data_IF_450656228779
#
_entry.id   IF_450656228779
#
_cell.length_a   1.000
_cell.length_b   1.000
_cell.length_c   1.000
_cell.angle_alpha   90.00
_cell.angle_beta   90.00
_cell.angle_gamma   90.00
#
_symmetry.space_group_name_H-M   'P 1'
#
loop_
_entity.id
_entity.type
_entity.pdbx_description
1 polymer ?
#
# COMPACT_ATOMS: atom_id res chain seq x y z
N UNK A 1 15.34 -19.79 9.00
CA UNK A 1 14.01 -19.20 10.00
C UNK A 1 13.02 -19.01 8.60
N UNK A 2 11.83 -19.51 8.95
CA UNK A 2 10.38 -19.13 8.01
C UNK A 2 10.42 -17.55 8.49
N UNK A 3 10.77 -16.55 7.19
CA UNK A 3 10.41 -15.26 7.02
C UNK A 3 8.96 -14.90 8.00
N UNK A 4 8.87 -14.22 9.11
CA UNK A 4 7.23 -14.63 9.77
C UNK A 4 6.36 -13.29 8.69
N UNK A 5 5.80 -13.64 8.06
CA UNK A 5 4.69 -12.72 7.64
C UNK A 5 4.22 -11.64 8.37
N UNK A 6 3.86 -10.62 8.27
CA UNK A 6 2.85 -9.75 9.00
C UNK A 6 1.10 -10.50 9.28
N UNK A 7 0.99 -10.75 8.22
CA UNK A 7 -0.22 -11.97 7.67
C UNK A 7 -0.02 -13.13 7.61
N UNK A 8 -0.68 -14.15 8.40
CA UNK A 8 -0.09 -15.38 7.35
C UNK A 8 -1.00 -15.47 6.29
N UNK A 9 -0.41 -16.01 4.97
CA UNK A 9 -1.27 -16.31 3.74
C UNK A 9 -1.96 -17.41 3.56
N UNK A 10 -2.14 -18.19 4.63
CA UNK A 10 -3.48 -19.26 4.22
C UNK A 10 -4.52 -18.15 5.17
N UNK A 11 -4.36 -16.79 5.73
CA UNK A 11 -5.89 -16.25 5.79
C UNK A 11 -5.95 -15.66 4.44
N UNK A 12 -5.25 -15.25 4.08
CA UNK A 12 -5.92 -14.58 2.46
C UNK A 12 -6.71 -15.57 1.63
N UNK A 13 -8.23 -14.49 1.14
CA UNK A 13 -9.03 -15.58 0.44
C UNK A 13 -9.24 -14.62 -0.86
N UNK A 14 -8.40 -15.01 -1.70
CA UNK A 14 -8.94 -13.91 -3.22
C UNK A 14 -10.09 -14.35 -3.82
N UNK A 15 -10.76 -15.16 -3.56
CA UNK A 15 -11.89 -15.43 -3.91
C UNK A 15 -13.24 -14.73 -4.02
N UNK A 16 -12.65 -14.42 -2.27
CA UNK A 16 -13.92 -13.36 -1.54
C UNK A 16 -12.77 -12.45 -0.65
N UNK A 17 -12.75 -11.01 -1.63
CA UNK A 17 -11.81 -10.03 -0.78
C UNK A 17 -13.00 -9.35 0.12
N UNK A 18 -12.25 -8.62 1.17
CA UNK A 18 -13.18 -7.91 2.20
C UNK A 18 -13.69 -6.66 1.64
N UNK A 19 -12.96 -5.89 0.50
CA UNK A 19 -13.16 -4.93 -0.14
C UNK A 19 -12.81 -4.92 -0.95
N UNK A 20 -13.50 -4.39 -2.62
CA UNK A 20 -13.36 -4.45 -3.99
C UNK A 20 -12.27 -2.83 -4.05
N UNK A 21 -12.49 -2.55 -5.06
CA UNK A 21 -11.59 -1.15 -5.10
C UNK A 21 -12.25 -0.18 -5.75
N UNK A 22 -13.59 -0.13 -5.58
CA UNK A 22 -14.78 1.10 -4.77
C UNK A 22 -14.52 1.25 -3.50
N UNK A 23 -14.64 0.13 -2.45
CA UNK A 23 -14.51 0.36 -1.37
C UNK A 23 -12.98 1.23 -1.22
N UNK A 24 -12.09 0.90 -1.40
CA UNK A 24 -11.07 1.26 -1.46
C UNK A 24 -11.04 2.51 -2.37
N UNK A 25 -11.45 2.96 -3.30
CA UNK A 25 -11.46 4.65 -3.30
C UNK A 25 -12.56 5.29 -2.83
N UNK A 26 -13.26 4.96 -2.08
CA UNK A 26 -13.96 6.08 -0.80
C UNK A 26 -13.30 6.27 0.16
N UNK A 27 -12.17 5.47 0.26
CA UNK A 27 -11.34 6.05 1.33
C UNK A 27 -9.99 6.96 0.81
N UNK A 28 -9.37 6.42 -0.33
CA UNK A 28 -7.89 6.79 -1.15
C UNK A 28 -8.52 7.73 -2.61
N UNK A 29 -7.71 8.87 -2.51
CA UNK A 29 -8.13 10.12 -3.26
C UNK A 29 -6.95 9.39 -4.57
N UNK A 30 -6.40 8.60 -4.78
CA UNK A 30 -5.54 7.94 -6.14
C UNK A 30 -6.51 7.36 -7.00
N UNK A 31 -6.15 7.95 -8.08
CA UNK A 31 -7.18 7.22 -9.13
C UNK A 31 -6.21 6.84 -11.12
N UNK A 32 -7.06 6.36 -11.38
CA UNK A 32 -6.10 5.84 -12.94
C UNK A 32 -5.10 5.05 -12.50
N UNK A 33 -3.61 5.21 -13.36
CA UNK A 33 -2.64 4.58 -13.32
C UNK A 33 -1.92 4.87 -12.21
N UNK A 34 -2.44 5.54 -11.00
CA UNK A 34 -2.14 5.63 -9.51
C UNK A 34 -2.98 4.55 -8.72
N UNK A 35 -3.45 4.28 -9.11
CA UNK A 35 -4.53 3.42 -7.88
C UNK A 35 -3.47 1.81 -7.99
N UNK A 36 -3.32 1.78 -7.15
CA UNK A 36 -2.09 0.45 -6.84
C UNK A 36 -2.10 -0.74 -6.28
N UNK A 37 -3.70 -0.64 -5.85
CA UNK A 37 -4.67 -1.78 -5.27
C UNK A 37 -5.09 -2.74 -5.73
N UNK A 38 -5.55 -4.25 -5.70
CA UNK A 38 -6.64 -4.66 -6.59
C UNK A 38 -7.99 -4.75 -5.65
N UNK A 39 -7.46 -5.49 -4.72
CA UNK A 39 -8.81 -5.54 -3.42
C UNK A 39 -8.14 -5.59 -2.15
N UNK A 40 -8.84 -5.78 -1.18
CA UNK A 40 -8.54 -5.75 0.37
C UNK A 40 -8.98 -7.48 1.01
N UNK A 41 -7.91 -8.40 1.45
CA UNK A 41 -7.97 -9.20 1.37
C UNK A 41 -8.23 -10.12 2.92
N UNK A 42 -7.72 -8.88 3.85
CA UNK A 42 -7.78 -9.02 5.52
C UNK A 42 -7.40 -7.94 6.14
N UNK A 43 -8.00 -8.10 7.53
CA UNK A 43 -8.06 -6.79 8.58
C UNK A 43 -8.13 -7.72 9.55
N UNK A 44 -7.16 -7.64 10.83
CA UNK A 44 -6.68 -7.89 12.28
C UNK A 44 -7.10 -6.43 12.84
N UNK A 45 -7.41 -5.61 13.48
CA UNK A 45 -8.17 -5.32 14.62
C UNK A 45 -7.26 -5.26 15.21
N UNK A 46 -7.32 -6.27 16.32
CA UNK A 46 -6.49 -6.55 17.39
C UNK A 46 -5.13 -5.75 16.91
N UNK A 47 -4.47 -6.51 16.13
CA UNK A 47 -3.17 -6.39 15.86
C UNK A 47 -2.64 -5.47 14.57
N UNK A 48 -3.66 -4.53 14.64
CA UNK A 48 -3.90 -2.90 13.52
C UNK A 48 -3.14 -3.54 12.24
N UNK A 49 -3.37 -4.67 12.01
CA UNK A 49 -2.54 -5.67 10.42
C UNK A 49 -3.60 -5.19 9.13
N UNK A 50 -3.36 -5.36 8.09
CA UNK A 50 -4.20 -5.56 6.88
C UNK A 50 -3.20 -5.94 5.93
N UNK A 51 -3.93 -6.70 4.88
CA UNK A 51 -3.80 -7.22 3.79
C UNK A 51 -4.37 -7.01 2.03
N UNK A 52 -3.91 -6.98 1.41
CA UNK A 52 -4.06 -6.41 -0.13
C UNK A 52 -3.53 -7.61 -1.08
N UNK A 53 -3.64 -7.12 -2.11
CA UNK A 53 -3.23 -7.37 -3.46
C UNK A 53 -2.89 -6.15 -4.68
N UNK A 54 -1.91 -6.59 -5.20
CA UNK A 54 -2.32 -5.66 -6.83
C UNK A 54 -1.76 -6.97 -7.19
N UNK A 55 -2.78 -7.48 -8.63
CA UNK A 55 -2.70 -8.12 -10.14
C UNK A 55 -1.75 -7.16 -10.78
N UNK A 56 0.02 -7.59 -10.91
CA UNK A 56 0.35 -6.94 -12.22
C UNK A 56 0.02 -6.98 -13.53
N UNK A 57 -0.14 -6.33 -14.12
CA UNK A 57 -0.39 -6.29 -15.81
C UNK A 57 0.03 -6.22 -16.59
N UNK A 58 0.24 -6.06 -18.11
CA UNK A 58 1.17 -5.66 -18.82
C UNK A 58 1.02 -4.29 -19.46
N UNK A 59 -0.42 -3.87 -18.99
CA UNK A 59 -1.20 -2.72 -18.93
C UNK A 59 -0.30 -1.98 -18.19
N UNK A 60 0.18 -2.09 -17.01
CA UNK A 60 1.09 -1.26 -16.11
C UNK A 60 1.68 0.18 -16.97
N UNK A 61 1.24 1.61 -16.66
CA UNK A 61 2.00 2.49 -17.23
C UNK A 61 3.49 2.32 -17.09
N UNK A 62 4.29 1.66 -16.21
CA UNK A 62 5.88 1.53 -16.18
C UNK A 62 6.40 0.36 -17.26
N UNK A 63 5.26 -0.66 -17.63
CA UNK A 63 5.99 -1.24 -18.54
C UNK A 63 6.61 -1.05 -19.74
N UNK A 64 6.59 -0.28 -20.32
CA UNK A 64 7.21 0.64 -21.64
C UNK A 64 8.39 0.86 -21.60
N UNK A 65 8.62 1.12 -20.18
CA UNK A 65 9.64 2.51 -20.08
C UNK A 65 11.03 1.91 -18.67
N UNK A 66 10.34 0.58 -18.30
CA UNK A 66 11.34 0.32 -16.86
C UNK A 66 10.90 -1.15 -16.93
N UNK A 67 11.97 -2.18 -17.72
CA UNK A 67 12.96 -1.85 -18.57
C UNK A 67 12.40 -1.76 -19.81
N UNK A 68 12.80 -1.03 -21.00
CA UNK A 68 12.20 -1.61 -22.44
C UNK A 68 12.84 -3.08 -22.87
N UNK A 69 11.85 -3.96 -23.52
CA UNK A 69 11.95 -5.11 -23.38
C UNK A 69 11.95 -6.07 -22.27
N UNK A 70 12.49 -5.58 -21.05
CA UNK A 70 12.51 -6.25 -19.51
C UNK A 70 11.40 -5.56 -18.36
N UNK A 71 10.17 -5.71 -18.53
CA UNK A 71 9.50 -5.26 -17.81
C UNK A 71 9.47 -5.51 -16.31
N UNK A 72 10.14 -4.69 -15.47
CA UNK A 72 10.15 -4.61 -13.88
C UNK A 72 9.01 -3.86 -13.49
N UNK A 73 8.51 -4.00 -12.25
CA UNK A 73 7.88 -2.78 -11.53
C UNK A 73 8.91 -2.19 -10.58
N UNK A 74 8.59 -0.42 -10.81
CA UNK A 74 9.74 0.34 -10.10
C UNK A 74 9.75 0.13 -8.64
N UNK A 75 10.55 -0.38 -7.97
CA UNK A 75 10.14 -0.16 -6.46
C UNK A 75 9.88 0.67 -5.80
N UNK A 76 10.12 1.93 -6.15
CA UNK A 76 8.83 3.24 -5.48
C UNK A 76 7.36 2.90 -6.11
N UNK A 77 7.12 2.24 -6.47
CA UNK A 77 5.68 2.02 -7.16
C UNK A 77 5.63 0.83 -5.84
N UNK A 78 6.41 0.12 -5.69
CA UNK A 78 6.01 -0.86 -4.32
C UNK A 78 5.22 0.05 -3.29
N UNK A 79 6.54 0.67 -2.78
CA UNK A 79 6.36 1.85 -1.98
C UNK A 79 4.90 2.32 -1.81
N UNK A 80 4.59 2.77 -3.35
CA UNK A 80 3.27 3.85 -3.26
C UNK A 80 2.50 2.81 -3.18
N UNK A 81 2.37 1.14 -3.46
CA UNK A 81 1.11 0.07 -2.95
C UNK A 81 1.18 0.61 -1.71
N UNK A 82 2.47 -0.10 -0.35
CA UNK A 82 2.04 -0.16 0.75
C UNK A 82 1.31 1.09 1.41
N UNK A 83 1.67 2.50 0.65
CA UNK A 83 1.49 3.71 1.50
C UNK A 83 -0.18 3.87 1.28
N UNK A 84 -0.86 3.52 -0.23
CA UNK A 84 -2.36 2.95 -0.59
C UNK A 84 -3.03 2.33 0.49
N UNK A 85 -1.95 0.92 1.03
CA UNK A 85 -2.56 0.14 1.63
C UNK A 85 -3.07 0.46 3.16
N UNK A 86 -2.08 1.26 3.33
CA UNK A 86 -1.38 1.83 5.04
C UNK A 86 -2.40 3.03 5.26
N UNK A 87 -3.02 3.69 4.11
CA UNK A 87 -3.90 5.18 4.31
C UNK A 87 -5.16 4.06 4.16
N UNK A 88 -5.36 3.78 3.28
CA UNK A 88 -6.55 2.97 3.67
C UNK A 88 -7.01 2.15 4.80
N UNK A 89 -6.63 1.40 5.54
CA UNK A 89 -6.75 0.99 6.85
C UNK A 89 -7.10 2.52 8.02
N UNK A 90 -5.93 3.17 7.83
CA UNK A 90 -5.88 4.70 8.61
C UNK A 90 -6.93 4.98 8.57
N UNK A 91 -7.42 5.51 7.45
CA UNK A 91 -9.03 5.94 6.96
C UNK A 91 -9.94 5.32 7.37
N UNK A 92 -10.03 4.11 7.11
CA UNK A 92 -11.20 3.09 7.70
C UNK A 92 -11.43 3.26 8.92
N UNK A 93 -10.22 3.32 10.00
CA UNK A 93 -10.42 3.50 10.94
C UNK A 93 -10.18 4.60 12.28
N UNK A 94 -10.12 5.71 11.22
CA UNK A 94 -10.08 7.18 11.43
C UNK A 94 -8.52 7.53 12.82
N UNK A 95 -7.96 6.73 12.47
CA UNK A 95 -6.44 6.61 13.41
C UNK A 95 -5.42 7.98 13.15
N UNK A 96 -6.03 8.38 12.39
CA UNK A 96 -4.60 9.73 12.16
C UNK A 96 -5.44 10.91 12.60
N UNK A 97 -7.24 10.83 12.46
CA UNK A 97 -8.03 12.07 12.65
C UNK A 97 -8.09 12.81 11.73
N UNK A 98 -7.42 12.64 10.27
CA UNK A 98 -7.26 13.32 9.01
C UNK A 98 -7.69 13.40 8.07
N UNK A 99 -8.32 13.87 7.39
CA UNK A 99 -9.17 13.86 6.15
C UNK A 99 -8.02 13.12 4.58
N UNK A 100 -6.91 13.24 5.05
CA UNK A 100 -5.73 12.76 4.11
C UNK A 100 -4.16 12.22 4.83
N UNK A 101 -3.96 11.01 4.51
CA UNK A 101 -2.60 10.66 5.10
C UNK A 101 -1.85 10.74 3.61
N UNK A 102 -0.46 11.77 4.34
CA UNK A 102 0.67 12.26 3.66
C UNK A 102 1.50 11.08 3.65
N UNK A 103 2.46 10.72 2.60
CA UNK A 103 3.62 9.88 3.13
C UNK A 103 4.88 10.51 3.41
N UNK A 104 5.02 10.68 4.96
CA UNK A 104 6.07 11.38 5.98
C UNK A 104 7.57 10.96 5.51
N UNK A 105 7.41 9.67 5.26
CA UNK A 105 8.98 8.68 5.20
C UNK A 105 9.08 7.54 5.01
N UNK A 106 10.27 6.63 4.80
CA UNK A 106 10.15 5.71 4.70
C UNK A 106 11.75 5.30 5.80
N UNK A 107 11.88 4.05 6.03
CA UNK A 107 13.05 3.90 6.91
C UNK A 107 13.22 2.33 6.66
N UNK A 108 14.75 1.61 6.69
CA UNK A 108 14.65 0.36 6.33
C UNK A 108 13.66 -0.21 5.31
N UNK A 109 14.19 -0.16 3.81
CA UNK A 109 13.50 -0.33 2.62
C UNK A 109 14.46 -1.25 2.68
N UNK A 110 13.72 -2.60 2.08
CA UNK A 110 14.87 -3.40 1.26
C UNK A 110 14.09 -4.03 0.24
N UNK A 111 14.91 -4.11 -1.24
CA UNK A 111 13.72 -4.57 -2.20
C UNK A 111 14.70 -6.06 -2.26
N UNK A 112 13.72 -7.14 -2.29
CA UNK A 112 14.93 -8.31 -2.57
C UNK A 112 14.15 -9.49 -3.23
N UNK A 113 13.24 -8.81 -4.07
CA UNK A 113 13.08 -9.95 -5.51
C UNK A 113 12.41 -8.92 -6.44
N UNK A 114 12.45 -9.36 -7.57
CA UNK A 114 12.23 -8.49 -9.18
C UNK A 114 10.28 -8.83 -9.00
N UNK A 115 9.26 -7.80 -9.44
CA UNK A 115 8.41 -7.96 -9.71
C UNK A 115 8.11 -7.93 -11.06
N UNK A 116 6.78 -8.53 -12.03
CA UNK A 116 6.89 -8.37 -13.16
C UNK A 116 5.78 -9.13 -13.62
N UNK A 117 4.82 -8.17 -14.82
CA UNK A 117 3.65 -8.50 -15.27
C UNK A 117 3.31 -10.23 -15.18
N UNK A 118 2.17 -10.47 -14.72
CA UNK A 118 1.82 -11.60 -14.41
C UNK A 118 1.79 -12.12 -13.18
N UNK A 119 2.58 -11.51 -12.55
CA UNK A 119 2.88 -11.75 -10.64
C UNK A 119 1.96 -10.93 -10.28
N UNK A 120 0.99 -11.69 -9.05
CA UNK A 120 0.15 -10.84 -8.36
C UNK A 120 1.41 -10.59 -6.62
N UNK A 121 1.50 -9.21 -6.23
CA UNK A 121 2.05 -8.82 -5.22
C UNK A 121 0.95 -8.41 -4.10
N UNK A 122 1.67 -9.40 -2.97
CA UNK A 122 0.86 -9.34 -1.97
C UNK A 122 1.29 -8.26 -1.16
N UNK A 123 0.69 -7.61 -0.42
CA UNK A 123 0.49 -6.73 0.51
C UNK A 123 0.15 -6.25 1.65
N UNK A 124 1.32 -6.09 2.98
CA UNK A 124 0.94 -6.40 4.06
C UNK A 124 1.18 -5.41 5.16
N UNK A 125 0.23 -4.86 6.03
CA UNK A 125 1.33 -3.48 6.61
C UNK A 125 0.54 -4.26 8.31
N UNK A 126 1.07 -3.72 9.38
CA UNK A 126 0.78 -3.73 10.87
C UNK A 126 1.24 -2.08 11.40
N UNK A 127 0.46 -1.26 11.66
CA UNK A 127 0.18 0.14 12.40
C UNK A 127 0.87 -0.65 13.73
N UNK A 128 2.42 0.29 14.21
CA UNK A 128 2.92 -0.28 15.25
C UNK A 128 2.45 0.46 16.20
N UNK A 129 2.63 2.23 15.29
CA UNK A 129 2.50 3.35 15.89
C UNK A 129 1.41 4.14 15.43
N UNK A 130 0.12 4.57 16.10
CA UNK A 130 -0.84 5.50 15.63
C UNK A 130 -0.47 6.99 16.27
N UNK A 131 -0.22 8.10 16.40
CA UNK A 131 -0.75 9.24 17.23
C UNK A 131 -1.36 10.26 16.33
N UNK A 132 -2.74 10.09 16.77
CA UNK A 132 -3.53 11.37 16.26
C UNK A 132 -3.24 12.53 16.25
N UNK A 133 -3.70 13.03 14.96
CA UNK A 133 -3.24 14.25 14.73
C UNK A 133 -1.79 14.70 14.51
N UNK A 134 -0.91 13.50 14.49
CA UNK A 134 0.24 13.81 14.30
C UNK A 134 0.93 12.96 13.19
N UNK A 135 1.18 11.30 13.65
CA UNK A 135 1.49 10.58 12.62
C UNK A 135 1.25 9.09 13.25
N UNK A 136 1.04 8.04 11.81
CA UNK A 136 0.87 7.01 11.95
C UNK A 136 2.61 6.02 11.72
N UNK A 137 3.16 4.86 12.05
CA UNK A 137 4.20 4.38 11.67
C UNK A 137 3.91 2.86 11.37
N UNK A 138 4.03 2.35 9.85
CA UNK A 138 3.40 1.06 9.76
C UNK A 138 4.69 0.19 9.26
N UNK A 139 5.09 -0.95 9.93
CA UNK A 139 5.58 -1.97 8.99
C UNK A 139 5.41 -2.45 7.60
N UNK A 140 5.99 -2.90 6.75
CA UNK A 140 5.12 -3.22 5.61
C UNK A 140 6.18 -4.81 5.24
N UNK A 141 5.18 -5.30 4.49
CA UNK A 141 6.18 -6.61 3.82
C UNK A 141 5.02 -7.04 2.13
N UNK A 142 5.84 -6.87 1.42
CA UNK A 142 5.38 -7.23 -0.26
C UNK A 142 6.05 -8.59 -0.60
N UNK A 143 4.89 -9.28 -1.11
CA UNK A 143 5.11 -10.73 -1.09
C UNK A 143 4.62 -11.47 -3.06
N UNK A 144 5.50 -12.15 -3.02
CA UNK A 144 5.32 -12.85 -4.62
C UNK A 144 5.41 -14.58 -4.75
N UNK A 145 4.55 -14.97 -4.99
CA UNK A 145 4.59 -16.49 -4.75
C UNK A 145 5.09 -17.21 -3.55
N UNK A 146 4.96 -17.03 -2.42
CA UNK A 146 5.29 -17.17 -0.84
C UNK A 146 6.58 -16.14 -0.55
N UNK A 147 7.62 -15.79 -1.84
CA UNK A 147 8.69 -15.07 -1.30
C UNK A 147 8.76 -13.65 -1.20
N UNK A 148 9.17 -12.89 0.20
CA UNK A 148 9.53 -11.79 0.27
C UNK A 148 9.89 -11.20 -0.55
N UNK A 149 9.45 -10.23 -1.44
CA UNK A 149 9.90 -8.91 -2.12
C UNK A 149 10.92 -7.89 -2.06
N UNK A 150 9.57 -7.14 -0.63
CA UNK A 150 9.67 -6.01 -0.34
C UNK A 150 9.15 -6.02 1.40
N UNK A 151 10.37 -5.25 1.69
CA UNK A 151 10.23 -4.96 3.49
C UNK A 151 10.62 -3.31 3.69
N UNK A 152 10.10 -2.99 4.96
CA UNK A 152 10.55 -1.47 5.41
C UNK A 152 9.62 -1.34 6.68
N UNK A 153 9.96 0.03 6.73
CA UNK A 153 8.73 1.06 7.48
C UNK A 153 8.32 1.93 7.22
N UNK A 154 7.01 2.53 7.22
CA UNK A 154 6.60 4.14 6.24
C UNK A 154 6.00 4.96 7.91
N UNK A 155 6.31 5.69 7.48
CA UNK A 155 5.47 6.99 8.41
C UNK A 155 4.36 7.36 7.39
N UNK A 156 3.20 7.39 8.03
CA UNK A 156 2.26 8.86 7.69
C UNK A 156 2.01 9.90 8.51
N UNK A 157 1.18 11.04 7.60
CA UNK A 157 1.22 12.12 8.26
C UNK A 157 -0.22 12.66 8.03
N UNK A 158 -0.58 13.64 8.54
CA UNK A 158 -1.60 14.54 8.33
C UNK A 158 -1.34 15.32 7.29
N UNK A 159 -2.70 15.02 6.21
CA UNK A 159 -2.22 16.08 5.67
C UNK A 159 -3.44 17.61 5.62
N UNK A 160 -2.98 18.66 5.60
CA UNK A 160 -4.11 19.52 6.21
C UNK A 160 -4.77 20.19 4.64
N UNK A 161 -5.40 19.35 4.50
CA UNK A 161 -6.41 19.41 2.69
C UNK A 161 -6.48 21.01 2.57
N UNK A 162 -6.96 21.91 3.27
CA UNK A 162 -7.53 23.38 2.90
C UNK A 162 -6.01 24.12 2.92
N UNK A 163 -4.95 24.03 2.93
CA UNK A 163 -3.71 24.28 2.25
C UNK A 163 -3.59 24.11 1.33
N UNK A 164 -3.60 22.73 0.80
CA UNK A 164 -3.75 22.25 -0.68
C UNK A 164 -4.09 22.82 -1.46
N UNK A 165 -5.58 22.79 -1.14
CA UNK A 165 -6.78 23.09 -2.44
C UNK A 165 -6.60 24.83 -2.25
N UNK A 166 -5.98 25.12 -1.40
CA UNK A 166 -6.23 27.23 -1.41
C UNK A 166 -4.73 27.56 -2.48
N UNK A 167 -3.60 26.49 -2.63
CA UNK A 167 -2.87 26.40 -3.78
C UNK A 167 -3.24 26.26 -5.47
N UNK A 168 -4.33 25.43 -5.46
CA UNK A 168 -4.88 24.73 -6.61
C UNK A 168 -6.15 25.66 -7.12
N UNK A 169 -6.31 25.75 -6.18
CA UNK A 169 -7.40 27.29 -6.58
C UNK A 169 -7.34 29.14 -7.12
N UNK A 170 -6.19 29.09 -7.28
CA UNK A 170 -5.56 30.88 -8.12
C UNK A 170 -5.17 30.12 -9.40
N UNK A 171 -5.33 29.35 -9.98
CA UNK A 171 -5.24 28.50 -11.29
C UNK A 171 -6.53 29.18 -12.32
#
# INVERSE_FOLDING_TARGET
MKDEFIVDLSLLDFDNPIADIEAIRALNPQRHEMEQLTAILHEDHDRNACAAYKDITENEFWVRGHMPGMPLMPGVMMLEAVAQLSSYFTQKHDLLGAAMVGFGGVDEVRFRGVVTPGDRLILMVVLEKARRGRMIVARFQGVVAGKLVLEGVLRGIPIPIEHVTSQFSKG
#
